data_IF_295561716616
#
_entry.id   IF_295561716616
#
_cell.length_a   1.000
_cell.length_b   1.000
_cell.length_c   1.000
_cell.angle_alpha   90.00
_cell.angle_beta   90.00
_cell.angle_gamma   90.00
#
_symmetry.space_group_name_H-M   'P 1'
#
loop_
_entity.id
_entity.type
_entity.pdbx_description
1 polymer ?
#
# COMPACT_ATOMS: atom_id res chain seq x y z
N UNK A 1 -12.17 -13.91 8.19
CA UNK A 1 -11.63 -12.72 7.83
C UNK A 1 -10.96 -11.43 8.52
N UNK A 2 -12.10 -11.05 9.50
CA UNK A 2 -11.24 -9.82 10.47
C UNK A 2 -10.21 -10.17 11.78
N UNK A 3 -10.15 -11.31 12.57
CA UNK A 3 -9.30 -11.93 13.06
C UNK A 3 -8.47 -12.20 12.68
N UNK A 4 -8.38 -13.14 11.22
CA UNK A 4 -7.30 -13.88 10.70
C UNK A 4 -6.61 -12.29 10.36
N UNK A 5 -6.77 -11.23 9.51
CA UNK A 5 -6.42 -10.19 9.06
C UNK A 5 -5.42 -9.42 10.40
N UNK A 6 -6.32 -9.76 11.62
CA UNK A 6 -5.14 -9.63 13.02
C UNK A 6 -4.29 -10.18 13.27
N UNK A 7 -4.39 -11.54 13.19
CA UNK A 7 -3.97 -12.38 13.42
C UNK A 7 -2.09 -12.62 12.96
N UNK A 8 -2.09 -11.60 11.88
CA UNK A 8 -0.94 -11.35 11.06
C UNK A 8 0.39 -10.32 12.01
N UNK A 9 -0.57 -9.85 12.65
CA UNK A 9 0.05 -8.25 13.36
C UNK A 9 0.06 -7.03 12.74
N UNK A 10 -1.47 -7.22 12.32
CA UNK A 10 -2.13 -5.19 11.56
C UNK A 10 -2.84 -5.23 12.56
N UNK A 11 -2.94 -3.78 12.27
CA UNK A 11 -3.89 -3.21 13.31
C UNK A 11 -4.84 -2.74 12.71
N UNK A 12 -6.07 -2.52 13.25
CA UNK A 12 -7.25 -1.28 12.95
C UNK A 12 -7.01 -0.36 12.34
N UNK A 13 -7.24 0.10 10.42
CA UNK A 13 -7.30 1.64 10.80
C UNK A 13 -8.34 2.31 11.31
N UNK A 14 -8.03 3.34 11.27
CA UNK A 14 -9.11 4.94 12.10
C UNK A 14 -9.06 5.59 10.50
N UNK A 15 -10.20 5.97 9.74
CA UNK A 15 -9.85 6.95 9.16
C UNK A 15 -10.55 6.47 7.71
N UNK A 16 -10.42 7.16 6.49
CA UNK A 16 -10.85 7.03 4.86
C UNK A 16 -10.08 6.05 4.33
N UNK A 17 -10.38 5.38 3.74
CA UNK A 17 -9.91 4.75 2.21
C UNK A 17 -10.64 4.90 1.00
N UNK A 18 -9.37 5.94 0.36
CA UNK A 18 -9.96 6.15 -1.18
C UNK A 18 -9.33 5.49 -2.27
N UNK A 19 -10.29 5.52 -3.43
CA UNK A 19 -9.69 5.07 -4.75
C UNK A 19 -10.32 3.82 -4.98
N UNK A 20 -10.17 2.61 -5.71
CA UNK A 20 -10.50 1.80 -5.62
C UNK A 20 -10.64 0.84 -4.80
N UNK A 21 -9.80 1.07 -3.89
CA UNK A 21 -9.82 -0.04 -2.51
C UNK A 21 -11.00 0.17 -1.76
N UNK A 22 -10.90 1.67 -1.22
CA UNK A 22 -12.64 1.72 -0.19
C UNK A 22 -13.44 1.60 -1.59
N UNK A 23 -14.08 2.19 -2.53
CA UNK A 23 -14.45 0.97 -3.51
C UNK A 23 -14.93 -0.12 -3.85
N UNK A 24 -13.75 -0.83 -3.80
CA UNK A 24 -14.16 -2.71 -3.62
C UNK A 24 -14.64 -2.25 -2.34
N UNK A 25 -13.95 -2.31 -1.14
CA UNK A 25 -14.73 -3.10 0.28
C UNK A 25 -15.88 -2.63 0.45
N UNK A 26 -15.83 -1.44 -0.02
CA UNK A 26 -17.63 -0.71 -0.24
C UNK A 26 -18.77 -1.40 -1.07
N UNK A 27 -18.54 -1.68 -2.12
CA UNK A 27 -19.16 -2.49 -3.15
C UNK A 27 -18.67 -3.81 -2.34
N UNK A 28 -17.52 -4.47 -1.95
CA UNK A 28 -17.58 -5.66 -1.58
C UNK A 28 -18.96 -6.13 -0.47
N UNK A 29 -18.76 -5.19 0.60
CA UNK A 29 -19.89 -5.37 1.68
C UNK A 29 -21.47 -5.47 1.13
N UNK A 30 -21.87 -4.56 -0.02
CA UNK A 30 -23.02 -4.42 -0.48
C UNK A 30 -23.86 -5.64 -1.10
N UNK A 31 -22.39 -6.47 -1.52
CA UNK A 31 -22.44 -7.55 -2.86
C UNK A 31 -22.66 -8.62 -1.68
N UNK A 32 -22.45 -8.75 -0.16
CA UNK A 32 -21.88 -9.79 0.59
C UNK A 32 -20.81 -10.47 0.66
N UNK A 33 -19.79 -9.83 -0.12
CA UNK A 33 -18.03 -10.89 0.11
C UNK A 33 -17.66 -9.80 1.16
N UNK A 34 -17.00 -11.27 1.97
CA UNK A 34 -16.05 -10.82 3.04
C UNK A 34 -14.60 -10.10 2.07
N UNK A 35 -13.88 -9.12 2.74
CA UNK A 35 -13.06 -8.62 2.07
C UNK A 35 -12.06 -7.75 3.25
N UNK A 36 -10.93 -7.42 2.97
CA UNK A 36 -10.56 -6.15 3.80
C UNK A 36 -9.84 -5.82 3.02
N UNK A 37 -8.80 -4.60 3.49
CA UNK A 37 -7.90 -3.42 3.21
C UNK A 37 -6.79 -3.70 3.47
N UNK A 38 -5.29 -4.34 3.14
CA UNK A 38 -4.09 -4.12 3.65
C UNK A 38 -3.37 -2.57 3.37
N UNK A 39 -3.08 -1.96 4.36
CA UNK A 39 -2.40 -0.90 4.21
C UNK A 39 -1.12 -0.71 4.90
N UNK A 40 -0.07 -0.23 4.52
CA UNK A 40 0.94 -0.18 4.75
C UNK A 40 1.17 0.72 5.03
N UNK A 41 2.13 1.68 5.72
CA UNK A 41 2.55 3.15 5.78
C UNK A 41 3.57 3.05 5.03
N UNK A 42 3.37 4.16 3.95
CA UNK A 42 4.77 4.92 3.05
C UNK A 42 4.94 6.37 3.82
N UNK A 43 6.14 6.63 2.74
CA UNK A 43 6.55 8.09 3.12
C UNK A 43 5.61 8.77 2.24
N UNK A 44 4.50 8.69 1.21
CA UNK A 44 3.92 8.88 0.10
C UNK A 44 4.43 9.65 -0.57
N UNK A 45 6.12 10.39 -0.86
CA UNK A 45 6.83 10.46 -1.36
C UNK A 45 6.87 10.04 -2.81
N UNK A 46 7.48 8.85 -2.63
CA UNK A 46 8.38 8.22 -3.96
C UNK A 46 7.68 6.65 -3.78
N UNK A 47 7.61 5.53 -4.37
CA UNK A 47 7.87 4.38 -4.46
C UNK A 47 9.03 3.48 -3.07
N UNK A 48 7.98 2.84 -2.64
CA UNK A 48 8.72 2.13 -0.99
C UNK A 48 8.28 0.86 -1.40
N UNK A 49 10.02 -0.08 -1.84
CA UNK A 49 10.16 -0.68 -1.96
C UNK A 49 9.86 -1.77 -0.56
N UNK A 50 9.81 -1.11 0.81
CA UNK A 50 9.84 -1.76 2.15
C UNK A 50 8.35 -2.34 2.22
N UNK A 51 7.60 -1.61 2.10
CA UNK A 51 6.79 -1.25 2.48
C UNK A 51 5.72 -2.49 1.26
N UNK A 52 5.98 -2.14 -0.32
CA UNK A 52 5.44 -3.13 -0.58
C UNK A 52 5.84 -5.02 -0.16
N UNK A 53 6.82 -4.78 0.10
CA UNK A 53 7.50 -6.59 0.67
C UNK A 53 6.63 -6.83 1.83
N UNK A 54 6.47 -5.96 2.46
CA UNK A 54 5.78 -5.83 3.87
C UNK A 54 4.38 -6.46 3.92
N UNK A 55 3.34 -5.73 3.06
CA UNK A 55 2.05 -5.72 2.17
C UNK A 55 2.19 -7.65 1.56
N UNK A 56 3.06 -7.84 0.82
CA UNK A 56 3.34 -9.20 0.16
C UNK A 56 3.51 -9.72 1.34
N UNK A 57 4.41 -10.24 2.62
CA UNK A 57 4.54 -10.80 3.18
C UNK A 57 3.30 -11.19 4.70
N UNK A 58 2.40 -10.44 4.62
CA UNK A 58 1.30 -10.57 5.20
C UNK A 58 0.16 -11.02 3.78
N UNK A 59 0.32 -10.79 2.95
CA UNK A 59 -0.76 -11.40 1.98
C UNK A 59 -0.72 -12.57 1.63
N UNK A 60 0.63 -13.08 1.51
CA UNK A 60 1.36 -14.38 1.46
C UNK A 60 1.13 -15.30 2.85
N UNK A 61 1.35 -14.38 3.64
CA UNK A 61 0.79 -15.69 5.22
C UNK A 61 -1.14 -15.45 5.27
N UNK A 62 -1.31 -14.99 4.80
CA UNK A 62 -3.14 -14.89 4.67
C UNK A 62 -3.30 -15.69 3.56
N UNK A 63 -3.09 -16.37 2.67
CA UNK A 63 -3.29 -16.49 1.49
C UNK A 63 -2.82 -18.25 1.14
N UNK A 64 -1.82 -18.46 2.31
CA UNK A 64 -0.51 -19.62 2.35
C UNK A 64 -0.18 -19.71 1.12
N UNK A 65 0.10 -18.33 0.00
CA UNK A 65 1.16 -18.94 -1.24
C UNK A 65 2.90 -18.35 -0.43
N UNK A 66 3.54 -18.67 -1.31
CA UNK A 66 5.19 -18.61 -1.56
C UNK A 66 5.25 -17.63 -2.37
N UNK A 67 4.93 -16.29 -2.52
CA UNK A 67 5.53 -15.48 -3.47
C UNK A 67 7.00 -15.24 -3.30
N UNK A 68 7.89 -15.03 -4.56
CA UNK A 68 9.01 -14.36 -4.24
C UNK A 68 9.20 -13.14 -4.74
N UNK A 69 9.60 -12.09 -3.67
CA UNK A 69 9.75 -10.94 -3.53
C UNK A 69 11.33 -10.55 -4.15
N UNK A 70 11.86 -10.72 -5.12
CA UNK A 70 13.41 -10.58 -5.66
C UNK A 70 12.92 -10.13 -6.91
N UNK A 71 11.95 -9.72 -7.02
CA UNK A 71 11.89 -8.32 -8.11
C UNK A 71 10.77 -7.12 -7.77
N UNK A 72 10.78 -7.18 -6.51
CA UNK A 72 10.53 -5.83 -6.30
C UNK A 72 11.35 -4.56 -6.58
N UNK A 73 12.34 -4.82 -6.08
CA UNK A 73 13.32 -4.03 -6.48
C UNK A 73 13.40 -3.45 -7.96
N UNK A 74 13.63 -4.65 -8.81
CA UNK A 74 13.59 -3.99 -10.69
C UNK A 74 12.00 -3.68 -10.54
N UNK A 75 11.02 -4.31 -10.08
CA UNK A 75 9.34 -3.47 -10.57
C UNK A 75 9.99 -1.80 -9.82
N UNK A 76 10.23 -1.36 -8.64
CA UNK A 76 10.26 -0.13 -8.19
C UNK A 76 11.14 0.85 -9.50
N UNK A 77 12.35 0.40 -10.00
CA UNK A 77 13.08 1.10 -10.90
C UNK A 77 12.42 1.59 -12.02
N UNK A 78 11.51 0.29 -12.44
CA UNK A 78 10.73 0.43 -13.93
C UNK A 78 9.79 1.46 -13.57
N UNK A 79 8.88 1.15 -11.94
CA UNK A 79 8.12 2.51 -12.23
C UNK A 79 8.76 4.21 -12.08
N UNK A 80 9.79 3.78 -11.58
CA UNK A 80 10.37 5.26 -11.69
C UNK A 80 10.73 5.76 -12.84
N UNK A 81 11.18 4.98 -14.08
CA UNK A 81 11.28 5.31 -15.08
C UNK A 81 10.18 5.73 -15.80
N UNK A 82 9.01 5.07 -15.32
CA UNK A 82 7.65 5.07 -16.07
C UNK A 82 6.95 6.81 -15.55
N UNK A 83 7.19 6.73 -14.47
CA UNK A 83 6.85 7.79 -13.47
C UNK A 83 7.94 9.22 -14.53
N UNK A 84 9.13 9.08 -14.48
CA UNK A 84 10.03 10.24 -15.38
C UNK A 84 9.53 10.00 -16.81
N UNK A 85 8.79 9.39 -17.51
CA UNK A 85 8.51 9.44 -18.73
C UNK A 85 6.74 10.73 -19.04
N UNK A 86 6.25 10.27 -18.00
CA UNK A 86 4.82 11.44 -17.71
C UNK A 86 5.12 12.32 -17.37
N UNK A 87 6.93 12.97 -16.65
CA UNK A 87 7.13 14.38 -16.21
C UNK A 87 6.36 14.36 -15.06
N UNK A 88 6.20 13.48 -14.59
CA UNK A 88 6.10 13.58 -13.09
C UNK A 88 6.77 13.71 -11.66
N UNK A 89 8.27 13.36 -12.12
CA UNK A 89 9.14 13.77 -11.58
C UNK A 89 9.82 15.60 -11.30
N UNK A 90 9.08 16.00 -10.44
CA UNK A 90 9.66 16.63 -9.31
C UNK A 90 9.75 16.27 -8.08
N UNK A 91 11.00 14.89 -8.26
CA UNK A 91 11.80 14.48 -7.00
C UNK A 91 12.61 15.49 -6.20
N UNK A 92 11.90 16.21 -5.05
CA UNK A 92 12.64 16.97 -4.32
C UNK A 92 13.67 16.20 -4.22
N UNK A 93 14.69 16.64 -4.52
CA UNK A 93 15.90 16.56 -3.47
C UNK A 93 15.83 17.44 -2.14
N UNK A 94 15.67 16.44 -0.93
CA UNK A 94 16.04 15.81 0.44
C UNK A 94 16.49 17.42 0.54
N UNK A 95 15.10 18.34 1.30
CA UNK A 95 15.09 19.31 2.45
C UNK A 95 14.31 18.54 3.46
N UNK A 96 15.05 19.08 4.74
CA UNK A 96 14.63 18.73 6.23
C UNK A 96 13.21 19.28 6.50
N UNK A 97 12.35 19.54 5.99
CA UNK A 97 10.74 20.31 7.11
C UNK A 97 10.40 19.26 7.21
N UNK A 98 9.53 19.32 8.42
CA UNK A 98 9.03 18.39 9.61
C UNK A 98 7.79 18.92 8.64
N UNK A 99 7.64 17.77 7.87
CA UNK A 99 6.26 17.91 6.38
C UNK A 99 4.35 17.32 7.81
N UNK A 100 3.90 17.96 8.87
CA UNK A 100 2.79 17.84 8.67
C UNK A 100 1.98 17.16 7.60
N UNK A 101 1.86 15.94 8.36
CA UNK A 101 0.97 14.94 7.09
C UNK A 101 -0.45 16.14 6.92
N UNK A 102 -0.71 16.30 6.39
CA UNK A 102 -2.19 16.97 6.06
C UNK A 102 -2.70 15.94 4.90
N UNK A 103 -3.13 15.03 5.41
CA UNK A 103 -4.12 14.24 4.56
C UNK A 103 -5.52 15.03 4.52
N UNK A 104 -5.55 15.63 3.30
CA UNK A 104 -7.14 16.50 3.40
C UNK A 104 -7.89 14.75 2.47
N UNK A 105 -8.73 15.08 3.93
CA UNK A 105 -10.12 13.72 3.46
C UNK A 105 -9.89 12.76 3.14
#
# INVERSE_FOLDING_TARGET
TLQEALSLGTKIMVGNIFGIAGILIGLGYLRGFKGFSLLVETPGTHPDVNAARYALLALNKFLGLQVNSSGLEQAVEEIKKMLESFGWVKIQKGGKKKDEFRWFV
#
